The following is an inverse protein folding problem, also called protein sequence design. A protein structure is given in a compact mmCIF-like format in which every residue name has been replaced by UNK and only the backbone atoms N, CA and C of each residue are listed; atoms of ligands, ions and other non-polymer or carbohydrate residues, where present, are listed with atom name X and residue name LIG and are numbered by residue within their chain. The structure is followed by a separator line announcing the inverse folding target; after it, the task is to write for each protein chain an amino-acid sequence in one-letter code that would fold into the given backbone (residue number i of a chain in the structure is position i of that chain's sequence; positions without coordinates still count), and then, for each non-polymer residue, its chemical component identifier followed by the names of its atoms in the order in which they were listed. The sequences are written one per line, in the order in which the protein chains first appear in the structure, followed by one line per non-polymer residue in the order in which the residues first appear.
data_IF_647608861042
#
_entry.id   IF_647608861042
#
_cell.length_a   1.000
_cell.length_b   1.000
_cell.length_c   1.000
_cell.angle_alpha   90.00
_cell.angle_beta   90.00
_cell.angle_gamma   90.00
#
_symmetry.space_group_name_H-M   'P 1'
#
loop_
_entity.id
_entity.type
_entity.pdbx_description
1 polymer ?
#
# COMPACT_ATOMS: atom_id res chain seq x y z
N UNK A 1 -1.42 30.64 -14.01
CA UNK A 1 -1.81 29.15 -13.82
C UNK A 1 -2.01 28.85 -12.25
N UNK A 2 -2.98 28.70 -12.16
CA UNK A 2 -3.44 28.12 -10.81
C UNK A 2 -2.93 26.35 -10.65
N UNK A 3 -2.76 26.30 -9.18
CA UNK A 3 -2.26 24.75 -8.64
C UNK A 3 -3.37 23.63 -8.81
N UNK A 4 -3.16 22.91 -8.88
CA UNK A 4 -4.31 21.60 -8.57
C UNK A 4 -5.16 22.05 -7.56
N UNK A 5 -4.78 22.14 -6.33
CA UNK A 5 -6.07 22.73 -5.09
C UNK A 5 -6.54 24.03 -5.41
N UNK A 6 -6.20 25.18 -5.83
CA UNK A 6 -6.75 26.39 -6.16
C UNK A 6 -7.74 26.04 -6.92
N UNK A 7 -7.89 25.20 -8.06
CA UNK A 7 -8.78 24.85 -9.56
C UNK A 7 -9.41 24.08 -8.70
N UNK A 8 -9.54 22.75 -7.49
CA UNK A 8 -10.37 22.36 -6.91
C UNK A 8 -11.26 23.22 -6.12
N UNK A 9 -10.55 24.05 -5.06
CA UNK A 9 -11.53 24.86 -4.66
C UNK A 9 -12.16 26.22 -5.67
N UNK A 10 -11.88 26.46 -6.35
CA UNK A 10 -12.63 27.17 -7.52
C UNK A 10 -13.60 26.91 -8.35
N UNK A 11 -13.27 25.61 -8.26
CA UNK A 11 -14.53 24.56 -8.78
C UNK A 11 -15.58 24.23 -8.09
N UNK A 12 -15.34 24.19 -6.83
CA UNK A 12 -16.39 24.19 -6.09
C UNK A 12 -17.51 25.68 -5.43
N UNK A 13 -16.39 26.73 -5.45
CA UNK A 13 -16.85 28.17 -5.29
C UNK A 13 -17.78 28.28 -6.52
N UNK A 14 -17.21 27.90 -7.89
CA UNK A 14 -18.11 28.16 -8.59
C UNK A 14 -19.80 27.61 -8.98
N UNK A 15 -19.75 26.11 -8.92
CA UNK A 15 -20.68 25.04 -8.68
C UNK A 15 -21.14 26.05 -7.12
N UNK A 16 -21.16 26.22 -6.01
CA UNK A 16 -22.01 27.16 -4.88
C UNK A 16 -22.42 28.19 -5.59
N UNK A 17 -21.98 28.94 -6.26
CA UNK A 17 -22.23 30.21 -6.57
C UNK A 17 -23.18 29.98 -8.25
N UNK A 18 -23.91 29.11 -8.37
CA UNK A 18 -24.19 28.64 -9.96
C UNK A 18 -24.07 28.24 -11.10
N UNK A 19 -22.48 28.50 -11.10
CA UNK A 19 -21.68 28.28 -12.56
C UNK A 19 -21.41 27.36 -12.62
N UNK A 20 -22.05 26.19 -12.64
CA UNK A 20 -21.99 24.80 -12.53
C UNK A 20 -21.22 24.69 -14.02
N UNK A 21 -21.81 24.70 -14.99
CA UNK A 21 -20.85 24.54 -16.70
C UNK A 21 -19.58 25.32 -16.45
N UNK A 22 -19.19 26.14 -16.13
CA UNK A 22 -17.61 26.75 -15.70
C UNK A 22 -16.67 25.53 -14.82
N UNK A 23 -17.97 25.27 -13.57
CA UNK A 23 -17.10 24.20 -12.29
C UNK A 23 -16.94 22.97 -12.96
N UNK A 24 -17.99 22.13 -13.92
CA UNK A 24 -17.65 20.78 -14.34
C UNK A 24 -16.09 21.05 -15.67
N UNK A 25 -16.41 22.26 -16.31
CA UNK A 25 -15.22 22.44 -17.17
C UNK A 25 -14.00 22.63 -16.59
N UNK A 26 -13.32 22.74 -15.31
CA UNK A 26 -12.50 22.71 -14.09
C UNK A 26 -12.38 21.35 -14.02
N UNK A 27 -13.06 20.62 -13.74
CA UNK A 27 -13.36 19.22 -13.30
C UNK A 27 -12.70 18.33 -14.74
N UNK A 28 -13.23 18.46 -15.90
CA UNK A 28 -12.35 17.95 -17.05
C UNK A 28 -11.26 18.66 -17.11
N UNK A 29 -10.86 19.87 -16.54
CA UNK A 29 -9.36 19.82 -17.20
C UNK A 29 -9.00 19.23 -15.99
N UNK A 30 -8.97 19.00 -15.12
CA UNK A 30 -8.77 18.09 -13.56
C UNK A 30 -8.29 16.73 -14.27
N UNK A 31 -9.49 15.91 -14.64
CA UNK A 31 -9.59 15.05 -15.16
C UNK A 31 -7.88 14.56 -16.14
N UNK A 32 -7.70 15.37 -17.02
CA UNK A 32 -6.72 15.03 -18.12
C UNK A 32 -5.28 14.64 -17.48
N UNK A 33 -5.10 15.38 -16.30
CA UNK A 33 -3.68 15.19 -15.38
C UNK A 33 -3.67 14.27 -14.36
N UNK A 34 -4.84 13.58 -14.54
CA UNK A 34 -5.16 12.39 -13.15
C UNK A 34 -4.17 10.80 -13.96
N UNK A 35 -4.19 10.30 -13.28
CA UNK A 35 -3.51 9.00 -13.17
C UNK A 35 -4.35 7.99 -12.52
N UNK A 36 -4.87 7.40 -13.57
CA UNK A 36 -5.12 5.87 -12.43
C UNK A 36 -4.89 4.56 -12.79
N UNK A 37 -3.95 4.04 -11.70
CA UNK A 37 -3.79 2.88 -11.91
C UNK A 37 -4.55 1.70 -11.33
N UNK A 38 -4.39 0.12 -11.31
CA UNK A 38 -5.27 -0.53 -10.81
C UNK A 38 -5.05 -0.69 -9.30
N UNK A 39 -3.55 -0.68 -9.05
CA UNK A 39 -3.16 -1.10 -7.89
C UNK A 39 -2.64 -0.02 -6.81
N UNK A 40 -2.60 1.51 -7.40
CA UNK A 40 -2.38 2.74 -6.52
C UNK A 40 -3.67 3.67 -6.63
N UNK A 41 -5.11 3.26 -7.49
CA UNK A 41 -5.87 3.93 -7.27
C UNK A 41 -5.61 5.30 -8.77
N UNK A 42 -6.87 6.24 -8.24
CA UNK A 42 -7.02 7.78 -8.84
C UNK A 42 -5.96 8.94 -8.11
N UNK A 43 -4.85 9.58 -8.58
CA UNK A 43 -4.13 10.66 -8.48
C UNK A 43 -3.41 11.16 -9.27
N UNK A 44 -2.99 12.71 -8.61
CA UNK A 44 -2.60 14.01 -9.69
C UNK A 44 -0.42 13.24 -9.09
N UNK A 45 -0.06 13.38 -10.37
CA UNK A 45 0.79 13.01 -9.57
C UNK A 45 2.33 14.42 -9.56
N UNK A 46 1.85 15.43 -9.81
CA UNK A 46 2.40 16.47 -9.87
C UNK A 46 2.27 17.69 -8.74
N UNK A 47 1.86 16.82 -7.69
CA UNK A 47 1.31 17.43 -6.18
C UNK A 47 2.49 17.15 -5.81
N UNK A 48 3.38 18.12 -6.00
CA UNK A 48 4.83 18.78 -5.24
C UNK A 48 4.32 20.03 -3.99
N UNK A 49 4.49 19.18 -2.97
CA UNK A 49 4.23 20.00 -1.71
C UNK A 49 5.26 21.60 -1.61
N UNK A 50 4.79 22.34 -1.80
CA UNK A 50 5.51 23.83 -1.54
C UNK A 50 5.99 24.08 -0.35
N UNK A 51 7.32 23.90 -0.53
CA UNK A 51 8.21 24.47 0.65
C UNK A 51 7.27 25.46 1.50
N UNK A 52 6.45 26.38 1.45
CA UNK A 52 6.16 27.58 2.05
C UNK A 52 4.94 27.52 2.98
N UNK A 53 3.59 26.64 2.85
CA UNK A 53 2.43 25.78 3.72
C UNK A 53 2.18 24.49 3.48
N UNK A 54 2.69 23.78 4.48
CA UNK A 54 1.96 21.87 4.51
C UNK A 54 0.94 21.68 3.58
N UNK A 55 1.02 22.15 2.14
CA UNK A 55 0.33 21.33 1.27
C UNK A 55 0.96 19.95 0.74
N UNK A 56 0.36 19.08 2.05
CA UNK A 56 0.60 17.74 1.40
C UNK A 56 -0.31 17.10 0.53
N UNK A 57 0.37 16.25 -0.42
CA UNK A 57 -0.23 15.27 -1.40
C UNK A 57 -1.33 14.22 -1.05
N UNK A 58 -1.56 14.56 0.39
CA UNK A 58 -3.21 14.51 0.61
C UNK A 58 -4.10 15.31 0.50
N UNK A 59 -3.82 16.29 1.38
CA UNK A 59 -4.55 17.68 1.71
C UNK A 59 -4.98 17.91 -0.13
N UNK A 60 -3.88 17.87 -0.87
CA UNK A 60 -4.81 18.59 -2.45
C UNK A 60 -5.47 17.12 -2.85
N UNK A 61 -5.22 15.70 -2.68
CA UNK A 61 -6.06 14.64 -3.16
C UNK A 61 -7.28 14.77 -2.60
N UNK A 62 -7.83 15.26 -1.02
CA UNK A 62 -8.73 15.30 -0.47
C UNK A 62 -9.70 16.51 -0.64
N UNK A 63 -8.99 17.79 -1.28
CA UNK A 63 -9.59 18.68 -2.06
C UNK A 63 -10.43 18.29 -3.45
N UNK A 64 -9.43 17.92 -4.03
CA UNK A 64 -9.92 17.02 -5.29
C UNK A 64 -11.23 16.48 -5.45
N UNK A 65 -11.03 15.33 -4.36
CA UNK A 65 -11.98 14.40 -4.28
C UNK A 65 -13.32 15.45 -3.87
N UNK A 66 -13.24 16.02 -2.73
CA UNK A 66 -14.13 16.80 -1.89
C UNK A 66 -14.93 17.54 -3.55
N UNK A 67 -14.03 18.03 -4.29
CA UNK A 67 -14.74 19.13 -5.41
C UNK A 67 -15.66 18.04 -6.36
N UNK A 68 -14.89 16.67 -6.64
CA UNK A 68 -15.65 15.71 -7.92
C UNK A 68 -16.91 14.84 -6.72
N UNK A 69 -16.77 15.10 -5.37
CA UNK A 69 -17.92 13.92 -4.65
C UNK A 69 -18.92 15.22 -5.08
N UNK A 70 -18.71 16.80 -4.94
CA UNK A 70 -20.05 17.40 -4.62
C UNK A 70 -20.26 18.31 -5.94
N UNK A 71 -19.11 18.07 -7.13
CA UNK A 71 -19.86 18.65 -8.29
C UNK A 71 -20.66 17.71 -9.59
N UNK A 72 -19.91 16.39 -9.40
CA UNK A 72 -20.04 15.10 -10.47
C UNK A 72 -19.91 14.07 -10.09
N UNK A 73 -20.16 13.43 -9.15
CA UNK A 73 -19.64 12.35 -8.26
C UNK A 73 -19.78 11.35 -9.26
N UNK A 74 -18.68 10.91 -9.84
CA UNK A 74 -18.77 9.62 -10.20
C UNK A 74 -18.31 8.48 -9.64
N UNK A 75 -18.42 7.32 -9.44
CA UNK A 75 -18.52 5.67 -8.09
C UNK A 75 -17.07 5.60 -8.42
N UNK A 76 -17.17 5.44 -9.41
CA UNK A 76 -15.78 4.63 -9.61
C UNK A 76 -14.46 5.41 -9.67
N UNK A 77 -14.53 6.81 -9.92
CA UNK A 77 -13.39 7.74 -9.84
C UNK A 77 -13.13 8.23 -8.53
N UNK A 78 -14.50 8.14 -7.28
CA UNK A 78 -14.08 8.64 -6.33
C UNK A 78 -13.81 7.22 -5.51
N UNK A 79 -14.23 5.76 -5.86
CA UNK A 79 -13.33 4.72 -5.37
C UNK A 79 -11.97 4.45 -5.38
N UNK A 80 -11.59 4.90 -6.38
CA UNK A 80 -10.29 4.75 -7.02
C UNK A 80 -9.72 6.05 -6.43
N UNK A 81 -10.31 7.19 -6.32
CA UNK A 81 -9.32 8.55 -5.45
C UNK A 81 -8.97 7.90 -3.84
N UNK A 82 -10.76 7.62 -3.42
CA UNK A 82 -10.28 6.76 -1.67
C UNK A 82 -9.28 6.05 -2.16
N UNK A 83 -9.05 4.47 -2.61
CA UNK A 83 -7.95 3.78 -2.78
C UNK A 83 -6.90 4.26 -2.55
N UNK A 84 -6.66 5.34 -3.21
CA UNK A 84 -4.82 6.46 -3.29
C UNK A 84 -4.89 6.68 -1.70
N UNK A 85 -6.63 7.77 -1.17
CA UNK A 85 -6.17 7.76 -0.05
C UNK A 85 -5.56 7.29 0.95
N UNK A 86 -5.98 5.60 0.98
CA UNK A 86 -5.90 4.45 1.99
C UNK A 86 -4.41 3.96 1.58
N UNK A 87 -3.75 4.37 0.28
CA UNK A 87 -2.78 3.60 0.12
C UNK A 87 -1.15 4.46 0.61
N UNK A 88 -1.53 5.48 1.10
CA UNK A 88 -0.90 6.66 1.42
C UNK A 88 -0.94 7.03 3.08
N UNK A 89 -1.67 5.50 3.75
CA UNK A 89 -2.16 5.77 5.20
C UNK A 89 -1.02 5.68 5.64
N UNK A 90 -0.07 5.92 6.92
CA UNK A 90 0.84 5.26 7.66
C UNK A 90 0.24 4.28 8.45
N UNK A 91 0.95 4.32 9.91
CA UNK A 91 0.61 3.54 10.67
C UNK A 91 -0.96 3.55 11.55
N UNK A 92 -1.61 4.69 11.59
CA UNK A 92 -2.44 5.52 12.18
C UNK A 92 -2.88 6.52 11.72
N UNK A 93 -2.10 7.74 10.65
CA UNK A 93 -2.53 8.68 10.31
C UNK A 93 -2.08 8.90 8.41
N UNK A 94 -1.75 9.88 8.20
CA UNK A 94 -1.63 10.87 6.72
C UNK A 94 -0.83 11.79 7.06
N UNK A 95 0.24 11.31 8.66
CA UNK A 95 1.89 12.21 8.24
C UNK A 95 1.82 13.41 8.88
N UNK A 96 0.26 14.41 8.90
CA UNK A 96 0.12 15.64 9.31
C UNK A 96 -1.32 15.39 10.27
N UNK A 97 -1.77 16.24 11.40
CA UNK A 97 -2.52 16.38 12.16
C UNK A 97 -3.67 16.96 10.88
N UNK A 98 -3.39 17.76 10.20
CA UNK A 98 -4.39 18.45 9.17
C UNK A 98 -4.85 17.77 8.07
N UNK A 99 -3.35 17.03 7.73
CA UNK A 99 -3.59 15.80 6.66
C UNK A 99 -4.60 14.97 6.65
N UNK A 100 -4.51 14.28 8.30
CA UNK A 100 -5.27 13.09 8.83
C UNK A 100 -6.63 13.65 8.85
N UNK A 101 -7.05 14.98 9.88
CA UNK A 101 -8.74 15.54 9.66
C UNK A 101 -9.44 15.09 8.16
N UNK A 102 -8.94 15.74 7.25
CA UNK A 102 -8.92 15.66 5.38
C UNK A 102 -9.25 14.95 4.95
N UNK A 103 -8.42 13.65 5.58
CA UNK A 103 -8.55 12.35 4.49
C UNK A 103 -9.67 12.06 5.52
N UNK A 104 -10.00 11.96 7.03
CA UNK A 104 -10.72 10.92 7.74
C UNK A 104 -12.33 11.75 7.10
N UNK A 105 -12.14 13.18 6.99
CA UNK A 105 -13.44 14.05 6.27
C UNK A 105 -13.75 13.43 4.85
N UNK A 106 -12.70 13.64 4.21
CA UNK A 106 -13.44 12.83 3.18
C UNK A 106 -13.68 11.38 2.77
N UNK A 107 -13.17 10.45 3.05
CA UNK A 107 -13.48 9.09 3.25
C UNK A 107 -14.82 9.34 4.29
N UNK A 108 -15.33 9.82 4.80
CA UNK A 108 -16.72 9.63 5.57
C UNK A 108 -17.49 10.62 4.79
N UNK A 109 -17.25 11.39 3.94
CA UNK A 109 -18.41 12.45 3.39
C UNK A 109 -18.61 12.04 2.04
N UNK A 110 -17.51 11.06 1.74
CA UNK A 110 -18.03 10.50 0.09
C UNK A 110 -19.26 9.74 -0.28
N UNK A 111 -20.35 9.92 0.54
CA UNK A 111 -21.43 9.49 0.00
C UNK A 111 -22.14 8.04 0.36
N UNK A 112 -21.35 7.15 1.17
CA UNK A 112 -21.54 6.22 1.47
C UNK A 112 -21.62 6.02 3.45
N UNK A 113 -22.96 5.91 4.24
CA UNK A 113 -22.70 5.68 5.49
C UNK A 113 -21.67 4.71 6.13
N UNK A 114 -20.22 4.77 6.48
CA UNK A 114 -19.69 3.74 6.37
C UNK A 114 -20.03 3.21 7.88
N UNK A 115 -21.23 4.20 8.71
CA UNK A 115 -21.28 3.41 9.49
C UNK A 115 -22.78 3.28 9.75
N UNK A 116 -23.49 3.12 9.10
CA UNK A 116 -25.28 2.79 9.20
C UNK A 116 -25.12 0.87 9.07
N UNK A 117 -25.63 0.40 10.11
CA UNK A 117 -26.08 -0.95 10.28
C UNK A 117 -26.29 -1.55 8.87
N UNK A 118 -25.32 -2.47 8.67
CA UNK A 118 -25.31 -3.13 7.48
C UNK A 118 -25.59 -4.36 7.56
N UNK A 119 -26.68 -4.89 6.59
CA UNK A 119 -27.26 -5.61 6.79
C UNK A 119 -26.99 -6.92 5.62
N UNK A 120 -25.99 -6.49 4.76
CA UNK A 120 -25.27 -7.15 4.09
C UNK A 120 -24.51 -8.41 4.26
N UNK A 121 -24.31 -9.21 3.81
CA UNK A 121 -23.66 -10.09 3.78
C UNK A 121 -22.15 -10.60 2.80
N UNK A 122 -21.11 -10.71 3.85
CA UNK A 122 -20.07 -11.57 2.94
C UNK A 122 -20.00 -12.74 3.30
N UNK A 123 -19.96 -13.69 2.41
CA UNK A 123 -19.73 -15.05 2.50
C UNK A 123 -18.81 -15.54 2.03
N UNK A 124 -17.80 -16.14 2.80
CA UNK A 124 -16.31 -16.82 2.37
C UNK A 124 -16.18 -18.47 2.60
N UNK A 125 -16.13 -18.44 1.24
CA UNK A 125 -15.93 -20.18 1.14
C UNK A 125 -14.22 -20.45 0.82
N UNK A 126 -13.90 -21.40 2.01
CA UNK A 126 -12.28 -21.35 1.97
C UNK A 126 -12.09 -22.65 1.51
N UNK A 127 -11.08 -23.21 0.58
CA UNK A 127 -11.51 -24.68 0.48
C UNK A 127 -12.54 -25.87 0.02
N UNK A 128 -13.24 -25.34 -0.42
CA UNK A 128 -14.81 -25.80 -0.29
C UNK A 128 -16.01 -25.26 0.99
N UNK A 129 -15.36 -25.04 1.97
CA UNK A 129 -16.39 -25.23 3.16
C UNK A 129 -16.28 -23.77 3.36
N UNK A 130 -17.89 -23.26 4.20
CA UNK A 130 -17.93 -21.91 4.04
C UNK A 130 -17.57 -22.02 5.64
N UNK A 131 -16.52 -20.16 6.12
CA UNK A 131 -16.46 -20.27 6.99
C UNK A 131 -17.27 -18.96 7.91
N UNK A 132 -17.42 -19.87 9.33
CA UNK A 132 -17.91 -18.91 10.17
C UNK A 132 -17.12 -18.25 11.16
N UNK A 133 -17.53 -17.17 11.13
CA UNK A 133 -16.58 -15.74 11.62
C UNK A 133 -15.78 -16.15 13.02
N UNK A 134 -14.87 -16.37 13.19
CA UNK A 134 -14.25 -16.38 14.50
C UNK A 134 -14.33 -15.74 15.66
N UNK A 135 -14.53 -14.44 15.31
CA UNK A 135 -14.53 -13.33 16.28
C UNK A 135 -15.69 -13.50 17.30
N UNK A 136 -15.91 -12.78 18.60
CA UNK A 136 -16.53 -13.51 19.57
C UNK A 136 -17.59 -12.26 19.51
N UNK A 137 -17.11 -11.22 19.22
CA UNK A 137 -18.10 -9.51 18.64
C UNK A 137 -17.44 -8.94 17.48
N UNK A 138 -18.56 -9.02 16.39
CA UNK A 138 -18.05 -9.07 15.28
C UNK A 138 -17.89 -6.64 15.32
N UNK A 139 -16.78 -6.64 15.23
CA UNK A 139 -16.38 -5.21 15.46
C UNK A 139 -16.32 -4.33 14.53
N UNK A 140 -17.48 -3.17 13.96
CA UNK A 140 -16.88 -2.69 12.72
C UNK A 140 -16.74 -3.53 11.19
N UNK A 141 -17.73 -4.65 11.30
CA UNK A 141 -17.52 -5.24 9.82
C UNK A 141 -16.10 -5.96 9.79
N UNK A 142 -15.09 -6.20 10.76
CA UNK A 142 -14.00 -7.03 10.38
C UNK A 142 -14.77 -8.22 11.06
N UNK A 143 -14.35 -9.35 10.00
CA UNK A 143 -13.91 -10.49 10.01
C UNK A 143 -12.83 -11.28 9.69
N UNK A 144 -12.28 -12.40 10.66
CA UNK A 144 -11.03 -13.13 10.49
C UNK A 144 -11.68 -14.69 10.61
N UNK A 145 -10.93 -15.18 9.62
CA UNK A 145 -10.86 -16.38 9.68
C UNK A 145 -9.50 -17.50 9.69
N UNK A 146 -9.31 -18.27 10.34
CA UNK A 146 -7.83 -18.72 10.84
C UNK A 146 -8.02 -20.74 10.22
N UNK A 147 -7.24 -21.05 9.48
CA UNK A 147 -7.21 -22.80 9.10
C UNK A 147 -6.27 -23.05 10.10
N UNK A 148 -5.94 -24.05 11.17
CA UNK A 148 -5.53 -24.81 11.26
C UNK A 148 -4.56 -25.84 10.33
N UNK A 149 -3.32 -26.25 10.77
CA UNK A 149 -2.47 -27.26 10.07
C UNK A 149 -3.54 -28.17 9.17
N UNK A 150 -3.87 -29.07 10.36
CA UNK A 150 -5.01 -30.29 9.92
C UNK A 150 -6.11 -29.66 9.03
N UNK A 151 -6.15 -28.45 8.92
CA UNK A 151 -7.74 -28.04 7.94
C UNK A 151 -7.27 -28.07 6.53
N UNK A 152 -5.75 -27.52 6.55
CA UNK A 152 -4.81 -27.14 5.55
C UNK A 152 -4.93 -28.54 4.47
N UNK A 153 -5.70 -28.51 2.75
CA UNK A 153 -5.89 -29.45 2.18
C UNK A 153 -5.60 -28.75 0.52
N UNK A 154 -4.94 -29.00 -0.35
CA UNK A 154 -5.22 -28.51 -1.25
C UNK A 154 -5.78 -27.65 -2.15
N UNK A 155 -7.55 -28.14 -1.55
CA UNK A 155 -8.61 -27.21 -2.15
C UNK A 155 -8.51 -25.74 -1.21
N UNK A 156 -7.70 -25.75 0.19
CA UNK A 156 -7.32 -24.42 0.36
C UNK A 156 -6.55 -23.45 -0.72
N UNK A 157 -6.42 -23.92 -1.35
CA UNK A 157 -5.36 -22.99 -2.27
C UNK A 157 -6.57 -21.56 -3.19
N UNK A 158 -8.06 -21.79 -3.26
CA UNK A 158 -9.35 -21.42 -3.23
C UNK A 158 -9.47 -21.02 -2.67
N UNK A 159 -9.87 -19.74 -2.40
CA UNK A 159 -10.96 -18.84 -1.18
C UNK A 159 -12.15 -18.33 -2.36
N UNK A 160 -13.14 -18.29 -2.03
CA UNK A 160 -14.28 -17.20 -2.78
C UNK A 160 -14.79 -16.65 -1.89
N UNK A 161 -14.80 -15.05 -2.25
CA UNK A 161 -15.37 -14.08 -1.62
C UNK A 161 -16.75 -13.59 -2.22
N UNK A 162 -17.93 -13.75 -1.62
CA UNK A 162 -19.09 -13.53 -2.10
C UNK A 162 -19.43 -12.55 -1.44
N UNK A 163 -19.96 -11.07 -1.57
CA UNK A 163 -20.12 -10.26 -0.93
C UNK A 163 -21.83 -9.57 -1.86
N UNK A 164 -22.64 -9.10 -1.41
CA UNK A 164 -24.14 -8.11 -1.58
C UNK A 164 -23.62 -6.42 -1.31
N UNK A 165 -22.28 -6.22 -0.87
CA UNK A 165 -22.05 -4.92 -0.19
C UNK A 165 -21.97 -3.97 -1.72
N UNK A 166 -22.25 -2.73 -1.73
CA UNK A 166 -22.06 -2.23 -2.75
C UNK A 166 -21.06 -1.11 -2.39
N UNK A 167 -20.57 -1.21 -1.27
CA UNK A 167 -19.19 -0.32 -0.67
C UNK A 167 -18.01 -1.15 -0.84
N UNK A 168 -16.84 -0.61 -1.20
CA UNK A 168 -15.34 -1.34 -1.24
C UNK A 168 -15.18 -1.76 0.05
N UNK A 169 -14.81 -3.69 -0.24
CA UNK A 169 -14.52 -3.89 1.17
C UNK A 169 -12.45 -4.46 0.83
N UNK A 170 -11.99 -4.62 1.84
CA UNK A 170 -10.44 -4.73 1.38
C UNK A 170 -10.29 -6.15 2.70
N UNK A 171 -9.46 -7.14 2.06
CA UNK A 171 -8.86 -8.25 3.05
C UNK A 171 -7.58 -8.54 2.45
N UNK A 172 -6.95 -8.99 3.55
CA UNK A 172 -6.13 -9.60 3.09
C UNK A 172 -5.67 -11.22 3.74
N UNK A 173 -4.91 -12.40 2.89
CA UNK A 173 -5.13 -13.49 3.10
C UNK A 173 -3.49 -13.77 3.16
N UNK A 174 -3.06 -14.68 4.51
CA UNK A 174 -1.44 -15.27 4.97
C UNK A 174 -1.63 -16.13 5.28
N UNK A 175 -0.71 -16.89 4.06
CA UNK A 175 -0.31 -17.93 4.32
C UNK A 175 0.85 -18.31 5.02
N UNK A 176 0.95 -18.90 5.81
CA UNK A 176 2.62 -19.71 6.72
C UNK A 176 2.59 -21.04 6.72
N UNK A 177 3.78 -21.00 6.63
CA UNK A 177 4.56 -22.67 6.42
C UNK A 177 6.03 -22.62 6.69
N UNK A 178 6.52 -23.81 7.12
CA UNK A 178 7.67 -24.40 7.10
C UNK A 178 8.25 -24.94 5.92
N UNK A 179 9.19 -24.30 5.53
CA UNK A 179 10.29 -25.16 4.28
C UNK A 179 11.68 -24.98 4.65
N UNK A 180 12.51 -26.02 3.78
CA UNK A 180 13.55 -25.93 4.30
C UNK A 180 14.35 -24.42 3.42
N UNK A 181 15.64 -23.58 4.11
CA UNK A 181 16.07 -22.45 3.67
C UNK A 181 16.43 -22.88 2.32
N UNK A 182 16.78 -23.72 1.65
CA UNK A 182 17.55 -23.90 0.35
C UNK A 182 16.22 -23.61 -0.79
N UNK A 183 14.80 -23.93 -0.31
CA UNK A 183 13.64 -24.02 -1.04
C UNK A 183 12.71 -21.87 -1.28
N UNK A 184 13.20 -21.57 -0.01
CA UNK A 184 12.66 -20.19 -0.13
C UNK A 184 13.21 -19.48 -1.20
N UNK A 185 12.04 -18.93 -2.10
CA UNK A 185 12.43 -18.43 -3.46
C UNK A 185 12.58 -16.80 -2.83
N UNK A 186 13.18 -15.66 -3.73
CA UNK A 186 12.90 -14.36 -3.28
C UNK A 186 12.35 -14.60 -3.87
N UNK A 187 11.22 -13.13 -2.78
CA UNK A 187 10.32 -12.64 -3.48
C UNK A 187 10.86 -11.03 -3.82
N UNK A 188 9.68 -10.29 -4.19
CA UNK A 188 9.84 -8.78 -4.56
C UNK A 188 8.05 -8.53 -4.88
N UNK A 189 8.00 -6.75 -4.26
CA UNK A 189 7.09 -6.37 -4.31
C UNK A 189 7.12 -5.16 -5.29
N UNK A 190 6.39 -4.90 -6.36
CA UNK A 190 6.49 -3.72 -7.36
C UNK A 190 7.28 -2.60 -6.87
N UNK A 191 7.18 -2.00 -5.77
CA UNK A 191 8.29 -0.78 -5.50
C UNK A 191 9.19 -1.07 -4.16
N UNK A 192 9.66 -2.12 -4.86
CA UNK A 192 10.41 -2.58 -3.02
C UNK A 192 11.33 -4.21 -3.50
N UNK A 193 12.25 -4.22 -3.75
CA UNK A 193 13.56 -5.39 -4.48
C UNK A 193 14.63 -5.20 -3.61
N UNK A 194 14.75 -6.24 -3.22
CA UNK A 194 16.08 -6.91 -2.15
C UNK A 194 17.33 -7.58 -3.24
N UNK A 195 18.32 -7.24 -2.89
CA UNK A 195 19.62 -7.87 -3.43
C UNK A 195 20.32 -8.22 -2.89
N UNK A 196 21.07 -9.58 -2.22
CA UNK A 196 21.50 -9.93 -1.22
C UNK A 196 22.82 -10.69 -2.12
N UNK A 197 24.25 -10.32 -1.89
CA UNK A 197 24.86 -10.60 -2.46
C UNK A 197 26.04 -11.11 -1.12
N UNK A 198 26.33 -12.80 -1.20
CA UNK A 198 27.64 -12.95 -0.43
C UNK A 198 28.73 -13.39 -1.34
N UNK A 199 29.78 -12.30 -0.52
CA UNK A 199 31.42 -12.15 -1.08
C UNK A 199 32.56 -12.38 -0.49
N UNK A 200 33.32 -13.40 -0.48
CA UNK A 200 34.80 -13.65 0.06
C UNK A 200 35.60 -12.77 -0.35
N UNK A 201 36.14 -12.14 0.84
CA UNK A 201 37.29 -10.92 0.80
C UNK A 201 38.70 -12.29 0.53
N UNK A 202 39.42 -12.06 -0.38
CA UNK A 202 40.54 -12.29 -1.28
C UNK A 202 41.61 -11.25 -0.68
N UNK A 203 43.06 -11.72 -0.16
CA UNK A 203 43.88 -10.83 0.20
C UNK A 203 44.70 -10.71 -1.18
N UNK A 204 44.97 -9.53 -1.80
CA UNK A 204 45.79 -9.42 -3.01
C UNK A 204 46.43 -8.47 -2.62
N UNK A 205 47.90 -8.33 -3.38
CA UNK A 205 48.89 -7.84 -3.40
C UNK A 205 49.25 -6.49 -2.85
N UNK A 206 47.92 -5.58 -3.35
CA UNK A 206 47.76 -4.43 -2.97
C UNK A 206 46.77 -3.91 -2.44
N UNK A 207 45.32 -4.35 -2.36
CA UNK A 207 44.41 -4.73 -1.94
C UNK A 207 43.44 -5.56 -1.57
N UNK A 208 42.63 -5.34 -0.41
CA UNK A 208 41.78 -6.81 -0.50
C UNK A 208 40.33 -6.98 -1.90
N UNK A 209 40.22 -7.35 -2.64
CA UNK A 209 39.40 -7.70 -3.47
C UNK A 209 38.47 -8.69 -2.76
N UNK A 210 37.07 -8.08 -3.54
CA UNK A 210 35.70 -9.17 -3.10
C UNK A 210 34.97 -10.15 -4.47
N UNK A 211 35.07 -11.38 -4.04
CA UNK A 211 34.89 -12.54 -5.38
C UNK A 211 33.90 -13.13 -4.83
N UNK A 212 32.48 -13.06 -5.29
CA UNK A 212 31.24 -13.65 -5.02
C UNK A 212 31.30 -15.37 -4.43
N UNK A 213 30.50 -15.84 -3.22
CA UNK A 213 30.80 -16.72 -2.78
C UNK A 213 30.49 -17.90 -4.21
N UNK A 214 30.06 -18.01 -5.18
CA UNK A 214 29.67 -18.91 -6.23
C UNK A 214 30.85 -19.24 -7.04
N UNK A 215 31.88 -18.59 -7.17
CA UNK A 215 33.64 -18.60 -7.69
C UNK A 215 34.38 -19.30 -6.59
N UNK A 216 33.89 -19.27 -5.06
CA UNK A 216 34.96 -19.47 -4.35
C UNK A 216 34.26 -20.62 -3.29
N UNK A 217 35.57 -21.46 -2.71
CA UNK A 217 35.29 -22.74 -1.89
C UNK A 217 35.71 -22.07 -0.64
N UNK A 218 34.84 -22.22 -0.29
CA UNK A 218 35.05 -21.13 2.02
C UNK A 218 35.49 -22.26 2.66
N UNK A 219 36.41 -22.01 3.37
CA UNK A 219 37.31 -22.43 4.54
C UNK A 219 37.24 -21.53 5.61
N UNK A 220 37.40 -22.78 7.02
CA UNK A 220 37.57 -22.10 7.86
C UNK A 220 38.32 -20.29 8.04
N UNK A 221 37.91 -19.55 8.65
CA UNK A 221 38.96 -18.54 8.90
C UNK A 221 38.79 -17.29 7.55
N UNK A 222 38.09 -17.99 6.50
CA UNK A 222 37.42 -16.71 5.40
C UNK A 222 36.92 -15.68 5.67
N UNK A 223 37.06 -14.56 5.51
CA UNK A 223 36.33 -13.66 5.50
C UNK A 223 35.27 -13.04 4.56
N UNK A 224 33.52 -12.92 5.12
CA UNK A 224 32.91 -12.55 3.90
C UNK A 224 32.38 -11.43 4.02
N UNK A 225 31.79 -10.86 3.35
CA UNK A 225 31.24 -10.07 3.47
C UNK A 225 29.89 -9.96 2.79
N UNK A 226 28.59 -9.38 2.91
CA UNK A 226 27.42 -9.61 2.33
C UNK A 226 27.19 -8.01 2.09
N UNK A 227 26.46 -7.96 0.99
CA UNK A 227 26.22 -7.04 0.16
C UNK A 227 24.53 -6.72 0.06
N UNK A 228 23.88 -6.23 0.69
CA UNK A 228 22.58 -5.94 0.74
C UNK A 228 22.47 -4.49 -0.31
N UNK A 229 21.09 -5.08 -1.27
CA UNK A 229 20.91 -3.65 -2.55
C UNK A 229 19.29 -4.04 -2.40
N UNK A 230 19.08 -2.74 -1.81
CA UNK A 230 17.72 -2.21 -1.27
C UNK A 230 17.72 -1.43 -2.45
N UNK A 231 16.25 -1.66 -3.48
CA UNK A 231 15.73 -0.69 -4.31
C UNK A 231 14.38 -0.23 -4.10
N UNK A 232 13.82 1.15 -3.94
CA UNK A 232 12.79 1.24 -3.58
C UNK A 232 12.34 2.50 -4.95
N UNK A 233 10.66 1.82 -4.96
CA UNK A 233 10.56 3.22 -6.01
C UNK A 233 9.63 4.02 -5.94
N UNK A 234 9.10 4.43 -4.30
CA UNK A 234 8.65 5.15 -3.56
C UNK A 234 9.02 5.23 -2.45
N UNK A 235 8.90 6.61 -1.97
CA UNK A 235 8.77 6.91 -0.51
C UNK A 235 8.09 5.84 0.80
N UNK A 236 9.00 5.43 1.37
CA UNK A 236 8.37 4.30 2.50
C UNK A 236 9.15 4.73 3.75
N UNK A 237 8.15 4.68 4.55
CA UNK A 237 8.31 4.56 6.28
C UNK A 237 8.51 3.33 7.06
N UNK A 238 8.89 3.12 8.03
CA UNK A 238 9.07 1.86 8.91
C UNK A 238 9.43 0.84 7.65
N UNK A 239 10.06 1.08 7.15
CA UNK A 239 11.05 -0.16 6.65
C UNK A 239 11.69 -0.71 7.55
N UNK A 240 11.58 -2.07 7.56
CA UNK A 240 12.76 -2.84 8.80
C UNK A 240 13.51 -4.14 7.81
N UNK A 241 14.91 -3.95 7.48
CA UNK A 241 15.43 -4.69 7.28
C UNK A 241 16.33 -6.05 8.16
N UNK A 242 16.20 -7.31 8.06
CA UNK A 242 16.36 -7.89 8.67
C UNK A 242 17.18 -9.40 7.75
N UNK A 243 18.92 -9.41 8.54
CA UNK A 243 19.37 -9.89 7.24
C UNK A 243 19.92 -10.97 8.47
N UNK A 244 19.55 -12.53 8.22
CA UNK A 244 19.54 -13.77 9.11
C UNK A 244 21.15 -14.17 8.87
N UNK A 245 22.45 -14.12 9.92
CA UNK A 245 23.56 -14.81 9.84
C UNK A 245 23.42 -16.49 10.24
N UNK A 246 24.31 -16.91 9.21
CA UNK A 246 24.42 -18.53 9.90
C UNK A 246 24.95 -18.59 11.26
N UNK A 247 24.60 -19.74 12.10
CA UNK A 247 25.56 -20.41 13.04
C UNK A 247 26.65 -19.97 12.80
N UNK A 248 27.37 -20.65 12.21
CA UNK A 248 28.88 -20.59 11.75
C UNK A 248 29.67 -19.39 11.53
N UNK A 249 28.98 -18.58 11.09
CA UNK A 249 29.74 -16.90 11.09
C UNK A 249 29.76 -16.44 12.54
N UNK A 250 31.07 -15.83 12.15
CA UNK A 250 31.44 -14.76 13.71
C UNK A 250 31.32 -13.29 13.04
N UNK A 251 31.03 -12.26 13.59
CA UNK A 251 30.65 -10.95 13.25
C UNK A 251 32.15 -10.28 13.44
N UNK A 252 32.83 -9.96 12.23
CA UNK A 252 34.07 -8.96 12.37
C UNK A 252 33.65 -7.94 12.78
N UNK A 253 34.60 -6.69 13.36
CA UNK A 253 34.29 -5.96 13.66
C UNK A 253 33.72 -5.23 13.05
N UNK A 254 33.02 -4.29 12.94
CA UNK A 254 32.08 -2.90 11.69
C UNK A 254 33.19 -1.55 12.10
#
# INVERSE_FOLDING_TARGET
NFSTIEKAYAAMALYRYGFVEDAKDILKSLRQYAVSQPAKGMYWPNNRSHYYYNNSAVQEQCALFNAFAEIEPVTSELDAMRQWLLSQKQTNDWGAVPSTLEAIYALLEGGTDWLAPDESKTSIVWGGQEMKNNLEEPFLGLTEYTLSSNEISAAAAKAVISTDHEQPSWGAMYWQYYDDVKNVTSASVEDLALSRQIMVRQQGAQSATYVPLNRVTLKTGDRIAIRLTISVGRDMQFVCLTDSRAACFETTEQ
#
